data_IF_661880190472
#
_entry.id   IF_661880190472
#
_cell.length_a   1.000
_cell.length_b   1.000
_cell.length_c   1.000
_cell.angle_alpha   90.00
_cell.angle_beta   90.00
_cell.angle_gamma   90.00
#
_symmetry.space_group_name_H-M   'P 1'
#
loop_
_entity.id
_entity.type
_entity.pdbx_description
1 polymer ?
#
# COMPACT_ATOMS: atom_id res chain seq x y z
N UNK A 1 -8.76 -12.16 -14.48
CA UNK A 1 -8.23 -10.67 -13.96
C UNK A 1 -8.51 -11.13 -12.08
N UNK A 2 -7.79 -10.26 -11.74
CA UNK A 2 -7.72 -10.66 -10.04
C UNK A 2 -8.87 -9.60 -9.67
N UNK A 3 -10.13 -11.02 -9.48
CA UNK A 3 -11.07 -10.51 -8.46
C UNK A 3 -11.62 -11.24 -7.34
N UNK A 4 -10.79 -9.81 -6.31
CA UNK A 4 -11.78 -10.27 -4.99
C UNK A 4 -12.79 -10.05 -4.62
N UNK A 5 -13.41 -11.23 -4.69
CA UNK A 5 -15.30 -11.35 -4.87
C UNK A 5 -15.20 -10.52 -5.68
N UNK A 6 -16.68 -10.07 -5.71
CA UNK A 6 -17.47 -9.87 -6.97
C UNK A 6 -17.20 -8.35 -7.23
N UNK A 7 -16.66 -7.46 -8.66
CA UNK A 7 -16.39 -6.90 -9.26
C UNK A 7 -15.67 -5.84 -8.65
N UNK A 8 -14.44 -6.27 -7.67
CA UNK A 8 -13.18 -4.66 -7.96
C UNK A 8 -12.25 -5.68 -8.59
N UNK A 9 -11.83 -5.04 -9.42
CA UNK A 9 -10.32 -4.92 -9.97
C UNK A 9 -9.49 -4.60 -9.46
N UNK A 10 -8.44 -4.29 -10.18
CA UNK A 10 -7.27 -3.24 -9.86
C UNK A 10 -7.54 -2.25 -9.38
N UNK A 11 -7.86 -1.52 -10.48
CA UNK A 11 -7.75 0.24 -10.36
C UNK A 11 -8.82 0.58 -9.45
N UNK A 12 -9.97 -0.38 -9.50
CA UNK A 12 -10.78 -0.40 -8.09
C UNK A 12 -10.18 -0.10 -6.62
N UNK A 13 -9.46 -1.27 -6.70
CA UNK A 13 -8.64 -1.56 -5.23
C UNK A 13 -7.38 -0.06 -5.01
N UNK A 14 -7.60 0.27 -6.19
CA UNK A 14 -5.82 1.49 -6.33
C UNK A 14 -6.66 2.32 -5.85
N UNK A 15 -7.64 2.82 -6.59
CA UNK A 15 -8.29 3.86 -5.98
C UNK A 15 -8.70 3.87 -4.51
N UNK A 16 -9.28 2.93 -3.78
CA UNK A 16 -9.34 2.71 -2.50
C UNK A 16 -8.30 2.76 -1.58
N UNK A 17 -7.19 2.28 -2.22
CA UNK A 17 -5.58 2.10 -1.35
C UNK A 17 -5.33 3.81 -1.27
N UNK A 18 -5.56 4.83 -2.95
CA UNK A 18 -5.31 5.92 -2.85
C UNK A 18 -5.65 6.80 -1.44
N UNK A 19 -7.16 6.83 -1.33
CA UNK A 19 -8.05 7.26 -0.33
C UNK A 19 -7.30 6.93 0.90
N UNK A 20 -7.30 5.48 1.06
CA UNK A 20 -6.76 5.55 2.43
C UNK A 20 -5.03 6.33 2.99
N UNK A 21 -4.17 6.07 1.70
CA UNK A 21 -3.02 7.35 1.86
C UNK A 21 -3.31 8.36 2.29
N UNK A 22 -4.20 9.53 1.53
CA UNK A 22 -4.73 10.68 1.75
C UNK A 22 -5.11 10.74 3.47
N UNK A 23 -5.98 9.68 3.58
CA UNK A 23 -6.32 9.68 5.01
C UNK A 23 -5.17 9.71 6.39
N UNK A 24 -4.28 8.82 5.74
CA UNK A 24 -3.36 9.14 6.99
C UNK A 24 -1.98 10.27 6.67
N UNK A 25 -2.02 10.88 5.58
CA UNK A 25 -0.73 11.71 5.38
C UNK A 25 -1.00 12.59 6.02
N UNK A 26 -1.84 13.43 6.58
CA UNK A 26 -1.92 14.24 7.80
C UNK A 26 -1.47 14.27 9.05
N UNK A 27 -1.13 12.77 9.26
CA UNK A 27 -0.93 12.24 10.75
C UNK A 27 0.66 12.09 10.96
N UNK A 28 1.21 11.20 9.23
CA UNK A 28 2.28 11.29 9.41
C UNK A 28 2.80 12.71 9.21
N UNK A 29 2.33 13.33 8.00
CA UNK A 29 3.12 14.89 8.26
C UNK A 29 3.32 16.08 9.58
N UNK A 30 2.72 14.89 10.78
CA UNK A 30 2.99 16.01 12.00
C UNK A 30 3.58 14.77 13.19
N UNK A 31 3.77 13.98 12.33
CA UNK A 31 4.95 13.10 13.16
C UNK A 31 4.48 11.55 13.62
N UNK A 32 3.35 10.92 13.77
CA UNK A 32 2.47 9.78 13.92
C UNK A 32 2.60 8.99 13.04
N UNK A 33 2.71 7.68 13.85
CA UNK A 33 2.96 6.55 13.18
C UNK A 33 1.66 5.84 12.93
N UNK A 34 1.29 5.29 11.69
CA UNK A 34 -0.17 4.61 12.06
C UNK A 34 -0.15 3.36 10.99
N UNK A 35 -0.84 2.37 11.84
CA UNK A 35 -1.20 0.90 11.58
C UNK A 35 -1.94 0.52 10.38
N UNK A 36 -1.42 0.10 9.23
CA UNK A 36 -2.57 -0.22 8.52
C UNK A 36 -2.79 -1.66 8.68
N UNK A 37 -4.03 -2.71 8.74
CA UNK A 37 -4.10 -3.82 8.72
C UNK A 37 -5.13 -4.39 7.81
N UNK A 38 -4.37 -5.01 6.70
CA UNK A 38 -5.08 -5.75 5.80
C UNK A 38 -4.67 -7.12 5.03
N UNK A 39 -5.49 -7.60 3.94
CA UNK A 39 -5.12 -8.64 3.65
C UNK A 39 -3.56 -8.65 2.66
N UNK A 40 -2.59 -9.06 2.07
CA UNK A 40 -1.68 -8.93 1.59
C UNK A 40 -1.98 -8.72 -0.16
N UNK A 41 -3.12 -8.84 -0.64
CA UNK A 41 -3.21 -8.24 -1.92
C UNK A 41 -3.61 -6.79 -2.44
N UNK A 42 -4.42 -5.87 -1.20
CA UNK A 42 -4.65 -5.09 -1.15
C UNK A 42 -3.40 -4.10 -0.89
N UNK A 43 -2.87 -4.77 0.68
CA UNK A 43 -1.57 -4.13 1.08
C UNK A 43 0.10 -4.10 0.08
N UNK A 44 -0.25 -4.81 -1.31
CA UNK A 44 0.54 -5.02 -2.15
C UNK A 44 0.19 -3.77 -3.70
N UNK A 45 -1.11 -3.50 -3.30
CA UNK A 45 -1.69 -2.50 -3.95
C UNK A 45 -1.42 -1.27 -3.55
N UNK A 46 -1.81 -1.14 -2.44
CA UNK A 46 -1.59 -0.13 -1.31
C UNK A 46 0.04 0.42 -1.92
N UNK A 47 1.05 -0.24 -1.36
CA UNK A 47 2.46 -0.01 -1.85
C UNK A 47 2.36 0.40 -2.88
N UNK A 48 2.16 0.18 -4.17
CA UNK A 48 2.35 0.40 -5.10
C UNK A 48 1.95 2.26 -5.25
N UNK A 49 0.62 2.22 -4.59
CA UNK A 49 0.26 3.60 -4.80
C UNK A 49 0.89 4.60 -4.17
N UNK A 50 1.88 4.23 -2.94
CA UNK A 50 2.52 4.81 -1.86
C UNK A 50 3.71 5.41 -2.94
N UNK A 51 4.28 4.30 -3.92
CA UNK A 51 5.22 4.84 -4.45
C UNK A 51 5.06 5.46 -5.48
N UNK A 52 3.82 5.68 -6.55
CA UNK A 52 3.37 6.33 -7.50
C UNK A 52 3.60 5.74 -8.27
N UNK A 53 3.55 3.98 -9.01
CA UNK A 53 3.53 3.17 -9.72
C UNK A 53 2.22 2.45 -10.15
N UNK A 54 2.11 2.09 -11.61
CA UNK A 54 1.12 1.35 -11.74
C UNK A 54 0.70 0.57 -10.48
N UNK A 55 -0.30 0.38 -10.30
CA UNK A 55 -0.96 -0.84 -9.48
C UNK A 55 -0.79 -2.13 -9.83
N UNK A 56 -0.68 -2.25 -11.05
CA UNK A 56 -0.59 -3.97 -11.90
C UNK A 56 1.14 -4.21 -11.43
N UNK A 57 2.03 -3.14 -11.22
CA UNK A 57 3.01 -3.78 -10.45
C UNK A 57 3.05 -4.17 -8.81
N UNK A 58 2.10 -4.10 -8.54
CA UNK A 58 2.16 -5.11 -7.06
C UNK A 58 2.39 -6.44 -7.34
N UNK A 59 1.86 -7.27 -8.35
CA UNK A 59 2.00 -8.48 -8.66
C UNK A 59 3.54 -9.26 -8.40
N UNK A 60 4.28 -7.80 -8.65
CA UNK A 60 5.99 -8.18 -8.69
C UNK A 60 6.51 -8.05 -6.80
N UNK A 61 5.40 -7.89 -6.31
CA UNK A 61 5.36 -7.43 -4.75
C UNK A 61 5.01 -8.59 -3.80
N UNK A 62 6.05 -9.62 -3.43
CA UNK A 62 5.84 -10.57 -2.20
C UNK A 62 5.17 -10.22 -1.42
N UNK A 63 4.37 -10.38 -0.50
CA UNK A 63 4.01 -10.16 1.02
C UNK A 63 3.31 -11.37 1.16
N UNK A 64 4.34 -12.40 2.22
CA UNK A 64 3.82 -13.38 2.97
C UNK A 64 2.31 -13.07 3.99
N UNK A 65 1.90 -14.63 4.77
CA UNK A 65 1.18 -13.72 5.60
C UNK A 65 2.05 -14.04 7.03
N UNK A 66 1.05 -13.10 8.14
CA UNK A 66 2.07 -12.29 8.93
C UNK A 66 3.12 -12.15 8.76
N UNK A 67 3.82 -11.50 8.03
CA UNK A 67 4.77 -10.77 7.25
C UNK A 67 4.22 -9.12 7.84
N UNK A 68 5.32 -7.97 8.09
CA UNK A 68 5.34 -6.53 7.70
C UNK A 68 5.79 -6.01 7.32
N UNK A 69 5.70 -4.67 6.85
CA UNK A 69 6.12 -3.91 5.29
C UNK A 69 6.02 -2.38 6.64
N UNK A 70 7.14 -1.70 6.71
CA UNK A 70 7.09 -0.44 6.93
C UNK A 70 7.24 0.60 5.41
N UNK A 71 6.61 1.53 5.23
CA UNK A 71 6.39 2.28 3.91
C UNK A 71 7.10 3.65 4.83
N UNK A 72 7.88 4.89 4.49
CA UNK A 72 8.25 5.84 4.85
C UNK A 72 8.20 6.79 3.84
N UNK A 73 8.76 8.13 4.15
CA UNK A 73 9.39 9.23 3.56
C UNK A 73 10.88 8.92 3.93
N UNK A 74 11.82 9.45 2.44
CA UNK A 74 12.74 9.57 2.86
C UNK A 74 13.08 10.34 1.90
N UNK A 75 14.33 11.50 2.25
CA UNK A 75 14.73 12.75 0.85
C UNK A 75 13.33 13.14 0.55
N UNK A 76 12.26 12.98 0.69
CA UNK A 76 10.94 13.51 -0.31
C UNK A 76 10.30 12.90 -1.37
N UNK A 77 11.18 11.58 -0.91
CA UNK A 77 10.50 10.58 -1.38
C UNK A 77 9.70 9.40 -0.46
N UNK A 78 8.08 9.12 -1.15
CA UNK A 78 8.03 7.80 -0.55
C UNK A 78 9.00 6.52 -0.74
N UNK A 79 9.33 5.63 0.20
CA UNK A 79 10.06 4.31 -0.07
C UNK A 79 9.67 3.50 0.92
N UNK A 80 9.97 2.41 0.20
CA UNK A 80 9.68 1.09 1.00
C UNK A 80 11.30 0.74 1.92
N UNK A 81 10.53 1.11 3.39
CA UNK A 81 11.78 0.74 3.96
C UNK A 81 12.19 -0.36 4.61
N UNK A 82 10.82 -1.05 5.06
CA UNK A 82 10.80 -2.74 5.48
C UNK A 82 10.09 -3.26 4.27
N UNK A 83 10.39 -4.61 4.41
CA UNK A 83 9.58 -5.50 3.04
C UNK A 83 9.68 -6.89 3.52
N UNK A 84 8.23 -7.28 3.99
CA UNK A 84 8.35 -9.07 3.68
C UNK A 84 9.12 -9.47 5.51
N UNK A 85 8.67 -8.54 6.64
CA UNK A 85 9.57 -8.80 7.50
C UNK A 85 9.08 -9.99 8.57
#
# INVERSE_FOLDING_TARGET
PVHNGPGEDVEEAAARTRDAIERVLPLLNVGHDVLLVAHAPILRILTSQWLGVDPHFARLLRLDTAHYCILSQYKGDNVIERWNC
#
